data_IF_417136843084
#
_entry.id   IF_417136843084
#
_cell.length_a   1.000
_cell.length_b   1.000
_cell.length_c   1.000
_cell.angle_alpha   90.00
_cell.angle_beta   90.00
_cell.angle_gamma   90.00
#
_symmetry.space_group_name_H-M   'P 1'
#
loop_
_entity.id
_entity.type
_entity.pdbx_description
1 polymer ?
#
# COMPACT_ATOMS: atom_id res chain seq x y z
N UNK A 1 10.08 28.24 10.67
CA UNK A 1 11.03 27.71 11.22
C UNK A 1 10.93 26.60 10.46
N UNK A 2 12.44 26.30 10.22
CA UNK A 2 13.06 25.03 9.11
C UNK A 2 13.88 23.89 9.67
N UNK A 3 13.59 22.60 9.44
CA UNK A 3 14.04 21.74 9.91
C UNK A 3 14.40 20.41 8.53
N UNK A 4 15.31 19.91 8.79
CA UNK A 4 16.56 19.18 7.34
C UNK A 4 16.51 18.04 7.24
N UNK A 5 16.30 17.68 5.76
CA UNK A 5 17.10 16.60 5.06
C UNK A 5 17.00 15.51 6.16
N UNK A 6 15.74 14.41 4.96
CA UNK A 6 15.95 13.08 4.73
C UNK A 6 16.08 13.10 3.17
N UNK A 7 17.34 12.53 2.85
CA UNK A 7 17.55 12.04 1.52
C UNK A 7 16.96 10.79 1.21
N UNK A 8 15.58 10.98 1.03
CA UNK A 8 15.00 9.52 0.49
C UNK A 8 13.05 9.71 0.81
N UNK A 9 13.26 10.68 1.44
CA UNK A 9 11.05 10.90 1.76
C UNK A 9 10.48 11.94 0.26
N UNK A 10 10.17 10.66 -0.47
CA UNK A 10 9.30 10.84 -1.13
C UNK A 10 7.51 10.96 -0.56
N UNK A 11 6.89 11.61 -1.33
CA UNK A 11 5.66 11.94 -1.35
C UNK A 11 4.85 11.63 -2.98
N UNK A 12 3.85 10.33 -2.57
CA UNK A 12 3.50 10.46 -3.25
C UNK A 12 1.68 9.77 -3.21
N UNK A 13 0.99 9.46 -4.30
CA UNK A 13 -0.20 9.57 -4.14
C UNK A 13 -0.31 7.57 -4.75
N UNK A 14 -1.31 7.05 -4.05
CA UNK A 14 -1.02 5.40 -4.56
C UNK A 14 -2.52 5.21 -5.13
N UNK A 15 -2.69 4.87 -6.14
CA UNK A 15 -4.01 4.41 -6.05
C UNK A 15 -4.27 3.06 -6.70
N UNK A 16 -4.97 2.50 -5.92
CA UNK A 16 -5.07 0.63 -5.42
C UNK A 16 -6.19 0.42 -6.01
N UNK A 17 -6.37 -0.56 -7.01
CA UNK A 17 -7.19 -1.72 -7.79
C UNK A 17 -6.74 -2.84 -7.52
N UNK A 18 -7.94 -3.37 -6.68
CA UNK A 18 -8.01 -4.95 -6.51
C UNK A 18 -8.90 -5.97 -7.12
N UNK A 19 -9.07 -6.67 -7.71
CA UNK A 19 -9.74 -7.99 -8.30
C UNK A 19 -9.54 -9.05 -8.24
N UNK A 20 -9.86 -9.79 -7.15
CA UNK A 20 -9.89 -10.78 -6.43
C UNK A 20 -7.92 -11.13 -5.89
N UNK A 21 -7.54 -11.60 -7.15
CA UNK A 21 -5.71 -12.07 -6.64
C UNK A 21 -5.35 -10.88 -7.11
N UNK A 22 -5.30 -10.49 -8.30
CA UNK A 22 -5.42 -9.26 -9.35
C UNK A 22 -5.01 -8.18 -8.54
N UNK A 23 -3.93 -7.33 -8.37
CA UNK A 23 -3.52 -5.81 -7.94
C UNK A 23 -3.08 -5.34 -8.97
N UNK A 24 -3.66 -3.85 -9.09
CA UNK A 24 -3.11 -2.75 -9.48
C UNK A 24 -2.18 -1.60 -8.69
N UNK A 25 -1.44 -1.07 -8.72
CA UNK A 25 -0.88 -0.26 -8.11
C UNK A 25 -0.71 0.95 -9.06
N UNK A 26 -0.81 2.15 -8.85
CA UNK A 26 -0.43 3.33 -9.82
C UNK A 26 -0.52 3.90 -8.87
N UNK A 27 1.41 4.70 -8.97
CA UNK A 27 1.69 5.86 -8.11
C UNK A 27 1.66 6.75 -9.25
N UNK A 28 1.80 8.21 -8.24
CA UNK A 28 2.35 9.35 -9.08
C UNK A 28 2.34 9.95 -7.83
N UNK A 29 3.45 10.72 -7.97
CA UNK A 29 4.83 11.59 -7.00
C UNK A 29 4.79 13.06 -7.62
N UNK A 30 4.28 14.01 -7.82
CA UNK A 30 4.40 15.32 -8.45
C UNK A 30 6.15 15.68 -8.04
N UNK A 31 6.34 15.52 -6.21
CA UNK A 31 7.44 16.06 -6.07
C UNK A 31 9.10 15.78 -6.80
N UNK A 32 8.93 14.70 -7.31
CA UNK A 32 10.32 13.56 -7.77
C UNK A 32 9.98 13.53 -9.14
N UNK A 33 8.07 13.50 -10.02
CA UNK A 33 8.08 13.64 -11.12
C UNK A 33 7.75 11.99 -11.78
N UNK A 34 8.21 11.33 -10.48
CA UNK A 34 8.06 9.67 -10.86
C UNK A 34 6.55 9.40 -10.76
N UNK A 35 6.30 8.51 -11.72
CA UNK A 35 4.73 7.64 -12.36
C UNK A 35 4.98 6.54 -12.76
N UNK A 36 4.64 5.84 -12.01
CA UNK A 36 4.81 3.98 -12.53
C UNK A 36 3.38 2.92 -12.16
N UNK A 37 3.74 2.48 -12.67
CA UNK A 37 2.53 1.19 -12.71
C UNK A 37 2.78 -0.03 -12.37
N UNK A 38 2.24 -0.60 -11.14
CA UNK A 38 3.01 -2.13 -10.90
C UNK A 38 1.54 -2.97 -10.90
N UNK A 39 1.50 -4.49 -11.68
CA UNK A 39 0.41 -5.16 -11.66
C UNK A 39 1.33 -6.51 -10.92
N UNK A 40 0.31 -7.14 -9.78
CA UNK A 40 0.67 -8.30 -9.45
C UNK A 40 -0.63 -8.89 -8.65
N UNK A 41 0.05 -10.33 -8.41
CA UNK A 41 -0.56 -11.65 -8.07
C UNK A 41 -0.70 -11.77 -6.12
N UNK A 42 -1.57 -11.21 -5.61
CA UNK A 42 -1.48 -11.27 -4.16
C UNK A 42 -0.89 -12.66 -3.61
N UNK A 43 -0.77 -13.39 -4.59
CA UNK A 43 -0.56 -14.65 -3.60
C UNK A 43 1.23 -15.34 -4.49
N UNK A 44 1.24 -15.08 -5.78
CA UNK A 44 2.33 -15.20 -5.85
C UNK A 44 3.93 -14.11 -5.60
N UNK A 45 3.63 -13.01 -4.86
CA UNK A 45 4.41 -11.77 -4.40
C UNK A 45 4.72 -11.29 -5.35
N UNK A 46 4.89 -12.04 -6.96
CA UNK A 46 5.34 -11.27 -7.96
C UNK A 46 4.52 -10.49 -8.48
N UNK A 47 5.23 -9.56 -9.67
CA UNK A 47 4.45 -8.09 -9.79
C UNK A 47 5.40 -7.57 -11.61
N UNK A 48 4.51 -7.14 -12.34
CA UNK A 48 5.47 -6.03 -13.22
C UNK A 48 5.24 -4.79 -13.11
N UNK A 49 6.18 -4.26 -13.59
CA UNK A 49 6.72 -2.63 -13.02
C UNK A 49 6.92 -1.75 -14.05
N UNK A 50 5.68 -0.97 -15.01
CA UNK A 50 5.80 -0.48 -16.06
C UNK A 50 5.51 1.28 -15.72
N UNK A 51 6.33 2.25 -16.57
CA UNK A 51 6.32 3.71 -16.77
C UNK A 51 7.37 4.07 -16.14
N UNK A 52 8.39 3.80 -15.63
CA UNK A 52 9.91 4.01 -15.88
C UNK A 52 10.45 3.70 -16.85
N UNK A 53 12.01 4.88 -16.75
CA UNK A 53 12.53 4.75 -17.85
C UNK A 53 13.52 3.66 -17.78
N UNK A 54 13.76 2.63 -18.93
CA UNK A 54 14.28 1.35 -19.54
C UNK A 54 13.21 0.85 -19.65
N UNK A 55 12.54 0.90 -19.52
CA UNK A 55 11.18 -0.05 -20.33
C UNK A 55 10.29 -0.63 -18.84
N UNK A 56 9.33 -1.24 -19.45
CA UNK A 56 8.64 -2.51 -18.61
C UNK A 56 9.60 -3.58 -17.83
N UNK A 57 9.53 -3.84 -16.44
CA UNK A 57 10.48 -5.42 -15.78
C UNK A 57 9.42 -6.21 -15.09
N UNK A 58 9.97 -7.25 -15.03
CA UNK A 58 8.81 -8.18 -13.92
C UNK A 58 10.27 -8.99 -13.18
N UNK A 59 9.48 -9.36 -11.88
CA UNK A 59 9.82 -10.15 -10.80
C UNK A 59 8.92 -11.10 -10.16
N UNK A 60 9.69 -11.94 -9.04
CA UNK A 60 9.20 -12.51 -8.69
C UNK A 60 8.84 -12.31 -7.27
N UNK A 61 9.41 -10.98 -7.17
CA UNK A 61 9.09 -10.07 -5.95
C UNK A 61 9.18 -8.79 -6.27
N UNK A 62 7.85 -7.84 -6.41
CA UNK A 62 6.86 -6.64 -6.70
C UNK A 62 8.27 -5.81 -5.58
N UNK A 63 7.88 -6.04 -4.28
CA UNK A 63 8.89 -4.84 -3.42
C UNK A 63 9.90 -4.78 -4.06
N UNK A 64 10.50 -5.84 -4.14
CA UNK A 64 12.05 -6.07 -4.73
C UNK A 64 12.48 -5.54 -5.64
N UNK A 65 11.35 -5.52 -6.80
CA UNK A 65 11.16 -5.38 -8.01
C UNK A 65 11.69 -3.43 -8.21
N UNK A 66 10.37 -3.13 -7.23
CA UNK A 66 10.25 -1.42 -7.06
C UNK A 66 11.58 -0.73 -6.42
N UNK A 67 11.74 -1.16 -5.25
CA UNK A 67 13.20 -0.79 -4.55
C UNK A 67 13.98 -0.75 -5.82
N UNK A 68 14.41 -1.95 -6.81
CA UNK A 68 15.77 -1.59 -7.29
C UNK A 68 15.38 -0.70 -8.83
N UNK A 69 14.26 -0.71 -9.09
CA UNK A 69 13.87 0.59 -10.07
C UNK A 69 13.49 2.01 -10.06
N UNK A 70 13.36 2.30 -8.40
CA UNK A 70 13.29 3.05 -8.15
C UNK A 70 13.94 4.10 -6.50
N UNK A 71 14.40 3.05 -6.21
CA UNK A 71 15.12 3.48 -5.01
C UNK A 71 14.11 3.29 -3.90
N UNK A 72 12.85 3.08 -3.95
CA UNK A 72 11.70 3.41 -2.74
C UNK A 72 11.70 2.03 -2.15
N UNK A 73 11.89 2.11 -1.19
CA UNK A 73 11.46 1.48 0.03
C UNK A 73 9.86 1.40 0.21
N UNK A 74 8.90 1.12 -0.76
CA UNK A 74 7.21 0.68 -0.57
C UNK A 74 6.90 -0.80 -0.41
N UNK A 75 5.85 -1.21 0.76
CA UNK A 75 6.04 -2.75 1.40
C UNK A 75 4.89 -3.07 0.51
N UNK A 76 4.46 -3.05 -0.76
CA UNK A 76 3.58 -3.37 -1.90
C UNK A 76 3.07 -4.35 -1.59
N UNK A 77 4.12 -5.67 -1.14
CA UNK A 77 3.62 -6.72 -0.98
C UNK A 77 2.91 -7.07 0.35
N UNK A 78 2.61 -5.86 1.42
CA UNK A 78 1.74 -5.82 2.86
C UNK A 78 0.74 -4.96 2.28
N UNK A 79 0.32 -4.51 1.42
CA UNK A 79 -0.69 -3.41 0.76
C UNK A 79 -1.69 -4.29 0.82
N UNK A 80 -1.99 -5.33 0.25
CA UNK A 80 -3.25 -6.19 0.06
C UNK A 80 -3.61 -6.63 1.52
N UNK A 81 -3.06 -6.95 2.50
CA UNK A 81 -3.71 -7.36 3.88
C UNK A 81 -4.39 -5.84 4.27
N UNK A 82 -3.29 -4.61 4.50
CA UNK A 82 -3.68 -3.59 4.80
C UNK A 82 -5.07 -2.94 4.13
N UNK A 83 -4.67 -2.94 2.70
CA UNK A 83 -6.33 -2.58 2.37
C UNK A 83 -7.32 -3.19 2.60
N UNK A 84 -7.33 -4.63 2.88
CA UNK A 84 -8.39 -5.10 3.92
C UNK A 84 -8.57 -5.11 5.33
N UNK A 85 -8.01 -4.54 5.71
CA UNK A 85 -8.18 -4.17 7.05
C UNK A 85 -7.54 -4.76 7.87
N UNK A 86 -6.30 -5.81 7.30
CA UNK A 86 -5.78 -6.93 7.98
C UNK A 86 -4.42 -6.65 9.03
N UNK A 87 -3.64 -7.35 9.54
CA UNK A 87 -2.29 -7.45 9.85
C UNK A 87 -1.64 -8.14 8.95
N UNK A 88 -0.70 -7.48 8.09
CA UNK A 88 0.37 -8.72 7.27
C UNK A 88 1.06 -9.97 7.95
N UNK A 89 0.51 -11.00 7.86
CA UNK A 89 0.83 -11.88 8.40
C UNK A 89 2.08 -13.11 7.95
N UNK A 90 2.75 -12.35 6.81
CA UNK A 90 3.47 -12.71 6.09
C UNK A 90 5.04 -11.42 6.62
N UNK A 91 4.94 -10.62 7.33
CA UNK A 91 5.90 -9.48 7.45
C UNK A 91 6.22 -9.44 8.66
N UNK A 92 5.52 -10.61 9.60
CA UNK A 92 6.13 -11.10 11.24
C UNK A 92 4.85 -9.97 12.08
N UNK A 93 5.32 -10.31 13.24
CA UNK A 93 4.24 -9.60 14.20
C UNK A 93 4.64 -8.06 14.11
N UNK A 94 3.53 -7.87 14.34
CA UNK A 94 2.89 -5.99 14.71
C UNK A 94 3.61 -5.60 15.51
N UNK A 95 4.43 -4.28 15.73
CA UNK A 95 4.85 -4.00 16.91
C UNK A 95 3.70 -2.92 17.75
N UNK A 96 2.36 -2.66 17.54
CA UNK A 96 1.54 -2.10 17.49
C UNK A 96 -0.14 -2.36 16.98
N UNK A 97 -0.91 -2.27 17.58
CA UNK A 97 -2.32 -3.03 16.92
C UNK A 97 -3.05 -2.07 18.06
N UNK A 98 -3.89 -0.99 17.24
CA UNK A 98 -5.15 -0.50 18.11
C UNK A 98 -6.53 -0.36 17.11
N UNK A 99 -7.59 -0.75 18.05
CA UNK A 99 -8.77 -1.09 17.15
C UNK A 99 -9.74 0.20 17.89
N UNK A 100 -10.44 0.81 16.82
CA UNK A 100 -11.65 1.83 17.29
C UNK A 100 -12.70 1.12 17.94
N UNK A 101 -13.92 1.92 18.63
CA UNK A 101 -14.98 1.18 19.22
C UNK A 101 -15.95 0.10 18.50
N UNK A 102 -15.65 0.24 16.81
CA UNK A 102 -16.11 -1.06 16.40
C UNK A 102 -15.60 -2.46 16.14
N UNK A 103 -14.57 -2.35 16.96
CA UNK A 103 -13.47 -3.28 16.52
C UNK A 103 -12.48 -3.28 15.44
N UNK A 104 -12.29 -2.45 14.69
CA UNK A 104 -11.85 -1.86 13.53
C UNK A 104 -10.56 -1.42 13.94
N UNK A 105 -9.66 -2.13 12.76
CA UNK A 105 -8.30 -1.44 12.74
C UNK A 105 -8.09 0.13 12.64
N UNK A 106 -7.57 0.69 13.73
CA UNK A 106 -7.22 2.18 13.41
C UNK A 106 -6.18 2.61 13.52
N UNK A 107 -5.17 1.81 14.22
CA UNK A 107 -3.50 2.04 13.96
C UNK A 107 -3.09 0.58 14.33
N UNK A 108 -1.74 0.38 12.93
CA UNK A 108 -0.82 -0.45 13.17
C UNK A 108 0.58 -0.14 13.16
N UNK A 109 1.24 -0.29 13.29
CA UNK A 109 2.72 -0.56 13.51
C UNK A 109 3.25 -1.54 13.32
N UNK A 110 3.77 -1.87 11.87
CA UNK A 110 4.69 -2.94 11.55
C UNK A 110 5.67 -2.93 10.80
N UNK A 111 6.64 -3.58 10.41
CA UNK A 111 8.02 -3.39 9.56
C UNK A 111 8.46 -1.95 10.04
N UNK A 112 8.54 -0.95 11.42
CA UNK A 112 8.88 0.71 10.93
C UNK A 112 7.40 1.31 9.96
N UNK A 113 7.00 0.52 9.65
CA UNK A 113 5.55 1.63 9.15
C UNK A 113 4.36 1.61 9.90
N UNK A 114 4.24 3.00 10.36
CA UNK A 114 2.83 3.47 11.43
C UNK A 114 2.23 3.98 9.91
N UNK A 115 0.46 2.75 10.64
CA UNK A 115 -0.67 3.04 9.76
C UNK A 115 -1.32 3.24 10.21
N UNK A 116 -2.25 4.28 9.68
CA UNK A 116 -3.61 5.06 10.21
C UNK A 116 -4.70 4.46 9.37
N UNK A 117 -5.70 4.41 9.71
CA UNK A 117 -6.82 3.67 8.97
C UNK A 117 -7.64 4.80 9.23
N UNK A 118 -8.16 5.82 8.72
CA UNK A 118 -8.63 6.74 8.69
C UNK A 118 -10.38 6.80 8.39
N UNK A 119 -10.69 6.53 7.42
CA UNK A 119 -11.94 6.17 6.95
C UNK A 119 -12.60 4.63 6.47
N UNK A 120 -13.78 4.28 6.91
CA UNK A 120 -14.10 3.05 6.50
C UNK A 120 -14.87 2.93 5.63
N UNK A 121 -15.88 1.96 4.77
CA UNK A 121 -16.75 1.72 4.63
C UNK A 121 -17.56 0.66 5.13
N UNK A 122 -18.71 1.44 5.37
CA UNK A 122 -19.68 0.33 6.53
C UNK A 122 -19.52 -1.36 6.06
N UNK A 123 -20.21 -2.23 6.48
CA UNK A 123 -20.53 -3.40 6.43
C UNK A 123 -21.70 -3.07 5.48
N UNK A 124 -21.62 -4.09 4.35
CA UNK A 124 -22.81 -4.06 2.82
C UNK A 124 -22.66 -5.25 2.32
N UNK A 125 -23.89 -5.67 1.84
CA UNK A 125 -24.23 -6.47 1.06
C UNK A 125 -23.02 -7.90 1.19
N UNK A 126 -23.16 -8.51 2.14
CA UNK A 126 -22.19 -9.28 2.82
C UNK A 126 -20.72 -9.61 3.12
N UNK A 127 -20.12 -8.27 2.94
CA UNK A 127 -18.92 -7.73 3.12
C UNK A 127 -18.41 -7.24 4.40
N UNK A 128 -17.57 -7.23 4.92
CA UNK A 128 -17.01 -6.89 5.93
C UNK A 128 -16.74 -5.19 5.96
N UNK A 129 -16.54 -4.52 7.05
CA UNK A 129 -16.61 -3.43 6.77
C UNK A 129 -14.93 -2.89 6.60
N UNK A 130 -14.21 -2.29 5.13
CA UNK A 130 -13.42 -2.17 4.63
C UNK A 130 -12.59 -0.83 4.73
N UNK A 131 -11.10 -0.34 5.04
CA UNK A 131 -10.47 0.85 4.70
C UNK A 131 -11.03 1.58 3.25
N UNK A 132 -11.32 2.65 3.55
CA UNK A 132 -11.74 3.70 2.58
C UNK A 132 -10.43 4.37 2.24
N UNK A 133 -9.79 4.81 2.98
CA UNK A 133 -8.48 5.52 3.65
C UNK A 133 -7.39 5.08 4.49
N UNK A 134 -6.30 4.84 3.86
CA UNK A 134 -5.25 4.21 4.67
C UNK A 134 -4.02 5.74 4.48
N UNK A 135 -2.99 6.09 5.72
CA UNK A 135 -2.17 6.83 5.68
C UNK A 135 -1.03 5.87 6.21
N UNK A 136 0.15 5.35 5.57
CA UNK A 136 1.38 5.07 5.96
C UNK A 136 2.63 6.02 6.27
N UNK A 137 3.35 5.23 7.19
CA UNK A 137 4.76 6.82 7.23
C UNK A 137 5.78 5.62 7.82
N UNK A 138 6.84 5.73 7.17
CA UNK A 138 7.84 5.42 7.92
C UNK A 138 9.40 6.43 7.09
N UNK A 139 10.07 6.95 8.50
CA UNK A 139 10.76 8.57 8.06
C UNK A 139 9.79 9.27 7.54
N UNK A 140 10.47 9.88 6.81
CA UNK A 140 10.56 10.53 6.07
C UNK A 140 8.98 10.09 4.78
N UNK A 141 8.78 8.94 4.22
CA UNK A 141 8.35 8.28 3.36
C UNK A 141 6.77 8.17 3.75
N UNK A 142 5.96 8.88 3.33
CA UNK A 142 5.02 9.08 3.25
C UNK A 142 3.67 8.61 2.47
N UNK A 143 2.88 7.75 2.44
CA UNK A 143 2.12 7.02 1.63
C UNK A 143 0.50 7.65 1.85
N UNK A 144 -0.15 7.63 1.07
CA UNK A 144 -2.00 7.71 1.11
C UNK A 144 -1.98 7.13 -0.30
N UNK A 145 -2.91 5.93 0.36
CA UNK A 145 -3.24 5.17 -0.26
C UNK A 145 -5.11 5.39 -0.28
N UNK A 146 -5.87 5.84 -1.28
CA UNK A 146 -7.10 6.09 -1.23
C UNK A 146 -8.60 4.85 -2.08
N UNK A 147 -8.61 3.71 -1.34
CA UNK A 147 -9.74 2.95 -2.25
C UNK A 147 -10.95 3.64 -2.34
N UNK A 148 -10.91 3.77 -4.11
CA UNK A 148 -12.07 4.31 -4.15
C UNK A 148 -13.50 3.06 -4.96
N UNK A 149 -13.08 1.80 -5.42
CA UNK A 149 -13.71 1.36 -5.88
C UNK A 149 -12.98 -0.36 -5.40
N UNK A 150 -13.81 -1.13 -5.01
CA UNK A 150 -13.60 -2.66 -4.02
C UNK A 150 -14.89 -3.58 -5.37
N UNK A 151 -14.66 -4.03 -5.79
CA UNK A 151 -14.91 -5.55 -7.09
C UNK A 151 -14.62 -6.34 -6.53
N UNK A 152 -15.44 -6.80 -5.23
CA UNK A 152 -15.69 -8.24 -4.58
C UNK A 152 -16.50 -9.02 -6.56
N UNK A 153 -15.89 -9.91 -6.90
CA UNK A 153 -16.80 -10.69 -7.45
C UNK A 153 -17.65 -11.79 -6.70
N UNK A 154 -18.89 -11.48 -6.91
CA UNK A 154 -19.80 -12.59 -6.24
C UNK A 154 -19.49 -13.81 -6.51
N UNK A 155 -19.97 -14.63 -5.29
CA UNK A 155 -19.50 -15.83 -5.40
C UNK A 155 -19.98 -16.39 -6.38
#
# INVERSE_FOLDING_TARGET
MAITKGRNGGSGRIDWAQRQRQYQVELSAPVTRQSWRLSGDSQRGGGRLEGLDGGPRAGEDAQQLLLEATGWEIPVNLLPDWVRGQVAVDAGAPEQVGYDADGRLQTLRQMGWEIQFQEWYPPGDGRPALPRRIEARNGDAKVRLLLDQWDFAAP
#
